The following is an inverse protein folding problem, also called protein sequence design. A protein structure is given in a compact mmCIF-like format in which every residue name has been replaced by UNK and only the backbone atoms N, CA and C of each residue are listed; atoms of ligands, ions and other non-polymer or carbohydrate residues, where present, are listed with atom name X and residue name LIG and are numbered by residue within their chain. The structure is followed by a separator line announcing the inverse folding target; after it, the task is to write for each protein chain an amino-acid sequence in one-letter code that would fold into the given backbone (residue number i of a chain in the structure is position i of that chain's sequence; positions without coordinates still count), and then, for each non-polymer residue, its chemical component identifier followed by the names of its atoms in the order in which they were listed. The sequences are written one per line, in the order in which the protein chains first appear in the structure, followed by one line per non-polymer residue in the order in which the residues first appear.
data_IF_218828059906
#
_entry.id   IF_218828059906
#
_cell.length_a   1.000
_cell.length_b   1.000
_cell.length_c   1.000
_cell.angle_alpha   90.00
_cell.angle_beta   90.00
_cell.angle_gamma   90.00
#
_symmetry.space_group_name_H-M   'P 1'
#
loop_
_entity.id
_entity.type
_entity.pdbx_description
1 polymer ?
#
# COMPACT_ATOMS: atom_id res chain seq x y z
N UNK A 1 9.38 8.46 -25.29
CA UNK A 1 10.52 7.94 -24.52
C UNK A 1 11.65 8.69 -23.97
N UNK A 2 12.00 9.63 -25.00
CA UNK A 2 13.30 10.59 -25.18
C UNK A 2 12.64 11.59 -24.17
N UNK A 3 11.75 12.41 -24.24
CA UNK A 3 11.35 13.64 -23.25
C UNK A 3 11.42 13.12 -21.76
N UNK A 4 10.30 12.24 -21.45
CA UNK A 4 10.50 12.15 -20.10
C UNK A 4 11.96 11.68 -19.84
N UNK A 5 12.82 11.38 -19.85
CA UNK A 5 13.96 10.68 -19.72
C UNK A 5 14.64 11.98 -19.86
N UNK A 6 14.86 12.54 -20.42
CA UNK A 6 14.96 14.29 -20.89
C UNK A 6 15.09 15.15 -19.68
N UNK A 7 13.91 15.17 -19.43
CA UNK A 7 13.11 15.69 -17.75
C UNK A 7 13.61 14.99 -16.75
N UNK A 8 13.86 14.09 -16.34
CA UNK A 8 14.48 13.20 -15.55
C UNK A 8 15.43 13.90 -15.62
N UNK A 9 16.25 13.22 -16.43
CA UNK A 9 18.09 14.06 -16.17
C UNK A 9 18.67 15.52 -16.17
N UNK A 10 17.50 16.29 -16.43
CA UNK A 10 17.47 17.84 -15.86
C UNK A 10 17.04 17.92 -14.26
N UNK A 11 15.89 17.33 -13.62
CA UNK A 11 15.20 17.71 -12.60
C UNK A 11 16.76 16.78 -12.01
N UNK A 12 17.30 15.83 -12.32
CA UNK A 12 18.11 15.24 -10.98
C UNK A 12 19.47 16.34 -10.78
N UNK A 13 20.01 17.04 -12.23
CA UNK A 13 21.06 17.39 -12.29
C UNK A 13 20.90 18.67 -10.96
N UNK A 14 19.86 19.15 -11.52
CA UNK A 14 19.41 20.51 -10.19
C UNK A 14 19.60 19.67 -8.99
N UNK A 15 18.74 18.81 -8.61
CA UNK A 15 18.66 18.49 -7.51
C UNK A 15 20.11 18.31 -7.17
N UNK A 16 21.15 17.12 -7.33
CA UNK A 16 22.24 17.15 -6.73
C UNK A 16 23.33 18.12 -6.50
N UNK A 17 22.83 19.32 -7.02
CA UNK A 17 23.36 20.64 -7.11
C UNK A 17 23.03 21.48 -5.80
N UNK A 18 22.18 21.65 -4.98
CA UNK A 18 21.63 21.66 -4.00
C UNK A 18 22.06 21.29 -2.55
N UNK A 19 22.60 22.48 -2.21
CA UNK A 19 23.08 21.99 -1.18
C UNK A 19 22.65 21.33 0.23
N UNK A 20 21.43 21.51 0.11
CA UNK A 20 20.47 20.59 1.36
C UNK A 20 20.30 19.59 1.14
N UNK A 21 19.91 18.75 0.01
CA UNK A 21 20.77 17.70 -0.36
C UNK A 21 21.67 16.99 -0.05
N UNK A 22 21.16 15.40 1.07
CA UNK A 22 22.08 14.81 1.44
C UNK A 22 22.53 13.34 0.76
N UNK A 23 23.28 12.16 1.12
CA UNK A 23 23.89 11.27 0.66
C UNK A 23 23.86 11.45 -1.03
N UNK A 24 24.98 12.06 -1.59
CA UNK A 24 24.69 12.36 -3.19
C UNK A 24 25.09 11.43 -3.76
N UNK A 25 26.21 10.88 -3.15
CA UNK A 25 26.65 9.73 -3.71
C UNK A 25 26.04 8.38 -4.13
N UNK A 26 25.18 8.30 -2.83
CA UNK A 26 23.89 6.64 -2.94
C UNK A 26 22.84 7.36 -4.30
N UNK A 27 22.53 8.54 -3.97
CA UNK A 27 21.37 9.34 -5.05
C UNK A 27 22.00 9.11 -6.29
N UNK A 28 23.30 9.01 -6.87
CA UNK A 28 23.53 8.93 -8.17
C UNK A 28 23.45 7.74 -8.42
N UNK A 29 24.38 7.13 -8.01
CA UNK A 29 24.45 4.97 -7.57
C UNK A 29 22.87 4.47 -7.80
N UNK A 30 21.74 4.80 -7.02
CA UNK A 30 20.68 4.51 -7.67
C UNK A 30 20.18 5.36 -8.79
N UNK A 31 20.28 6.59 -9.10
CA UNK A 31 19.75 6.94 -10.42
C UNK A 31 20.54 6.31 -11.57
N UNK A 32 21.71 5.73 -11.51
CA UNK A 32 22.45 4.99 -12.71
C UNK A 32 21.83 3.99 -12.76
N UNK A 33 21.26 2.82 -11.58
CA UNK A 33 20.37 1.88 -11.53
C UNK A 33 19.31 2.18 -12.40
N UNK A 34 18.14 3.29 -11.76
CA UNK A 34 17.24 3.63 -12.89
C UNK A 34 17.02 3.84 -14.63
N UNK A 35 18.69 4.88 -14.51
CA UNK A 35 18.72 4.79 -15.74
C UNK A 35 19.04 3.31 -16.93
N UNK A 36 19.59 2.65 -15.97
CA UNK A 36 20.24 1.41 -16.52
C UNK A 36 19.01 0.66 -17.15
N UNK A 37 17.71 0.77 -16.03
CA UNK A 37 16.56 -0.19 -16.29
C UNK A 37 15.60 0.57 -17.43
N UNK A 38 15.35 1.91 -16.78
CA UNK A 38 14.77 2.86 -17.33
C UNK A 38 13.19 2.52 -17.04
N UNK A 39 12.34 3.11 -17.57
CA UNK A 39 10.80 3.31 -16.91
C UNK A 39 10.11 1.85 -16.66
N UNK A 40 9.69 1.18 -16.14
CA UNK A 40 8.95 -0.20 -16.41
C UNK A 40 8.22 -0.07 -17.67
N UNK A 41 8.66 -1.59 -18.08
CA UNK A 41 7.70 -1.72 -19.24
C UNK A 41 7.36 -3.20 -18.75
N UNK A 42 6.23 -3.77 -20.16
CA UNK A 42 5.30 -5.24 -20.17
C UNK A 42 6.15 -6.52 -20.38
N UNK A 43 8.11 -5.86 -20.65
CA UNK A 43 8.78 -6.64 -21.36
C UNK A 43 9.47 -7.48 -20.01
N UNK A 44 9.43 -6.53 -18.78
CA UNK A 44 9.72 -7.59 -17.76
C UNK A 44 8.52 -8.04 -16.92
N UNK A 45 9.00 -9.06 -16.02
CA UNK A 45 8.13 -10.19 -15.52
C UNK A 45 7.58 -9.52 -14.68
N UNK A 46 7.89 -8.65 -14.05
CA UNK A 46 7.11 -7.80 -12.28
C UNK A 46 6.18 -6.83 -13.21
N UNK A 47 6.23 -6.39 -13.59
CA UNK A 47 5.71 -5.64 -14.96
C UNK A 47 4.44 -5.93 -15.69
N UNK A 48 4.82 -7.41 -16.32
CA UNK A 48 3.82 -8.27 -17.79
C UNK A 48 2.64 -7.43 -17.83
N UNK A 49 1.90 -7.41 -16.29
CA UNK A 49 0.18 -7.48 -16.31
C UNK A 49 -0.14 -6.17 -15.72
N UNK A 50 0.86 -5.24 -15.23
CA UNK A 50 0.89 -3.88 -15.02
C UNK A 50 0.15 -2.60 -15.86
N UNK A 51 -0.76 -2.11 -15.38
CA UNK A 51 -1.82 -1.22 -16.10
C UNK A 51 -1.26 0.13 -15.74
N UNK A 52 -0.36 0.54 -14.82
CA UNK A 52 0.15 1.76 -14.41
C UNK A 52 1.14 2.16 -15.24
N UNK A 53 1.89 1.53 -16.14
CA UNK A 53 2.93 1.99 -16.99
C UNK A 53 2.28 2.91 -18.13
N UNK A 54 0.83 2.53 -18.25
CA UNK A 54 0.42 4.09 -18.90
C UNK A 54 0.38 5.42 -18.48
N UNK A 55 0.26 5.05 -17.51
CA UNK A 55 -0.24 6.14 -16.92
C UNK A 55 1.41 6.90 -16.18
N UNK A 56 2.19 6.52 -16.09
CA UNK A 56 3.37 6.78 -15.96
C UNK A 56 4.20 7.45 -17.13
N UNK A 57 4.07 6.84 -18.46
CA UNK A 57 4.20 7.39 -19.30
C UNK A 57 3.72 8.83 -20.20
N UNK A 58 2.59 9.36 -19.14
CA UNK A 58 1.42 10.09 -19.96
C UNK A 58 2.09 11.52 -18.34
N UNK A 59 3.21 11.54 -17.70
CA UNK A 59 3.44 12.53 -16.66
C UNK A 59 5.48 12.98 -17.54
N UNK A 60 5.24 14.21 -17.96
CA UNK A 60 6.29 14.93 -18.73
C UNK A 60 7.32 15.80 -17.36
N UNK A 61 6.85 16.10 -16.06
CA UNK A 61 7.21 17.11 -14.87
C UNK A 61 8.33 16.33 -13.88
N UNK A 62 8.69 15.67 -13.57
CA UNK A 62 9.07 15.87 -11.92
C UNK A 62 9.57 17.23 -10.99
N UNK A 63 8.45 17.04 -10.15
CA UNK A 63 8.29 18.29 -9.18
C UNK A 63 8.86 18.03 -7.88
N UNK A 64 10.10 18.59 -7.44
CA UNK A 64 10.47 18.45 -5.90
C UNK A 64 9.84 19.88 -5.64
N UNK A 65 8.15 19.64 -4.34
CA UNK A 65 8.44 20.79 -4.07
C UNK A 65 8.86 20.86 -2.83
N UNK A 66 9.98 21.43 -2.13
CA UNK A 66 9.92 22.53 -1.05
C UNK A 66 8.96 23.43 -0.07
N UNK A 67 8.37 23.96 -0.64
CA UNK A 67 7.12 24.75 0.29
C UNK A 67 6.10 24.40 1.05
N UNK A 68 5.92 24.25 2.01
CA UNK A 68 4.64 24.31 2.55
C UNK A 68 3.52 24.58 1.90
N UNK A 69 2.53 23.54 1.50
CA UNK A 69 1.11 24.29 0.91
C UNK A 69 0.69 24.86 1.47
N UNK A 70 -0.74 26.08 1.05
CA UNK A 70 -1.54 26.61 2.38
C UNK A 70 -2.53 25.69 2.06
N UNK A 71 -2.94 24.92 3.07
CA UNK A 71 -4.25 24.00 3.27
C UNK A 71 -5.59 23.96 4.74
N UNK A 72 -6.41 24.15 4.76
CA UNK A 72 -7.04 23.59 5.66
C UNK A 72 -7.00 22.70 6.44
N UNK A 73 -6.15 22.15 7.49
CA UNK A 73 -6.02 20.50 7.73
C UNK A 73 -7.48 20.43 9.07
N UNK A 74 -8.30 21.32 9.05
CA UNK A 74 -9.44 21.22 9.82
C UNK A 74 -10.66 20.24 9.55
N UNK A 75 -10.62 19.78 7.78
CA UNK A 75 -11.68 19.16 7.10
C UNK A 75 -11.26 17.69 7.16
N UNK A 76 -12.33 17.02 7.45
CA UNK A 76 -12.08 15.22 7.35
C UNK A 76 -11.42 14.59 8.52
N UNK A 77 -10.81 15.04 9.36
CA UNK A 77 -11.05 14.25 10.70
C UNK A 77 -11.77 13.27 11.57
N UNK A 78 -11.22 12.23 11.87
CA UNK A 78 -12.40 11.37 12.62
C UNK A 78 -12.30 12.06 14.15
N UNK A 79 -13.51 11.44 14.82
CA UNK A 79 -14.29 11.80 15.48
C UNK A 79 -13.41 11.18 16.84
N UNK A 80 -12.68 9.83 16.94
CA UNK A 80 -12.31 9.13 17.70
C UNK A 80 -10.83 9.70 18.18
N UNK A 81 -10.79 9.12 19.68
CA UNK A 81 -9.27 9.88 19.81
C UNK A 81 -8.19 9.11 19.83
N UNK A 82 -7.23 10.20 18.95
CA UNK A 82 -6.14 9.61 18.11
C UNK A 82 -5.31 10.63 18.34
N UNK A 83 -4.22 10.43 18.34
CA UNK A 83 -2.68 11.05 17.61
C UNK A 83 -2.92 10.90 16.24
N UNK A 84 -2.21 12.14 15.99
CA UNK A 84 -2.07 13.07 14.02
C UNK A 84 -0.91 13.21 13.73
N UNK A 85 -0.54 13.17 12.15
CA UNK A 85 0.38 13.50 11.30
C UNK A 85 -0.25 13.86 10.30
N UNK A 86 0.26 15.07 10.14
CA UNK A 86 -0.43 15.57 8.36
C UNK A 86 0.71 15.62 7.57
N UNK A 87 0.33 15.07 6.74
CA UNK A 87 0.95 15.01 5.50
C UNK A 87 0.46 15.95 4.66
N UNK A 88 0.92 16.74 3.58
CA UNK A 88 0.35 17.43 2.27
C UNK A 88 1.20 17.24 1.72
N UNK A 89 0.99 16.86 -0.06
CA UNK A 89 1.75 16.57 -0.78
C UNK A 89 3.08 15.86 -0.65
N UNK A 90 3.17 14.83 -0.18
CA UNK A 90 4.05 14.17 0.85
C UNK A 90 5.13 15.24 1.51
N UNK A 91 4.66 16.19 1.96
CA UNK A 91 5.84 17.27 2.84
C UNK A 91 5.07 17.03 4.27
N UNK A 92 6.00 16.62 5.48
CA UNK A 92 5.59 16.32 6.76
C UNK A 92 5.55 17.94 6.99
N UNK A 93 3.64 18.34 7.37
CA UNK A 93 3.17 19.46 7.55
C UNK A 93 2.81 19.88 9.03
N UNK A 94 2.42 19.07 9.93
CA UNK A 94 2.18 18.88 11.26
C UNK A 94 2.31 17.90 12.01
N UNK A 95 2.52 17.80 12.73
CA UNK A 95 2.66 16.39 14.22
C UNK A 95 1.49 16.86 15.47
N UNK A 96 0.82 16.16 16.17
CA UNK A 96 0.25 16.55 17.17
C UNK A 96 -0.10 15.17 17.89
N UNK A 97 1.20 14.84 18.56
CA UNK A 97 1.19 13.64 19.33
C UNK A 97 1.47 13.78 20.33
N UNK A 98 0.33 13.03 21.35
CA UNK A 98 0.58 12.94 22.61
C UNK A 98 1.41 11.51 23.75
N UNK A 99 1.87 10.92 23.04
CA UNK A 99 1.93 9.40 23.05
C UNK A 99 3.59 9.59 23.64
N UNK A 100 4.03 10.07 24.59
CA UNK A 100 5.79 9.47 25.07
C UNK A 100 6.65 8.43 24.56
N UNK A 101 6.12 7.46 24.26
CA UNK A 101 6.64 6.48 23.30
C UNK A 101 6.55 6.49 21.68
N UNK A 102 6.31 7.65 21.02
CA UNK A 102 6.53 8.17 19.36
C UNK A 102 7.27 9.49 19.62
N UNK A 103 8.32 9.05 19.09
CA UNK A 103 8.92 10.53 18.36
C UNK A 103 8.98 10.16 16.56
N UNK A 104 8.66 11.33 16.11
CA UNK A 104 8.43 11.69 14.85
C UNK A 104 9.20 12.60 14.29
N UNK A 105 10.55 12.43 13.50
CA UNK A 105 10.96 13.69 12.59
C UNK A 105 10.85 13.90 11.18
N UNK A 106 10.97 15.17 10.31
CA UNK A 106 11.14 15.23 8.72
C UNK A 106 12.21 13.53 8.48
N UNK A 107 11.94 12.88 7.68
CA UNK A 107 12.97 12.29 7.37
C UNK A 107 14.21 13.06 6.00
N UNK A 108 15.32 13.06 6.55
CA UNK A 108 16.23 14.23 5.86
C UNK A 108 17.70 12.87 5.97
N UNK A 109 17.15 11.84 5.73
CA UNK A 109 18.55 10.88 6.26
C UNK A 109 17.90 9.59 5.36
N UNK A 110 18.00 9.61 4.05
CA UNK A 110 17.40 9.04 2.78
C UNK A 110 18.42 8.14 2.68
N UNK A 111 17.90 6.43 3.57
CA UNK A 111 18.61 5.53 3.06
C UNK A 111 18.16 4.73 2.09
N UNK A 112 19.50 4.28 1.27
CA UNK A 112 19.01 3.26 0.22
C UNK A 112 17.61 2.00 0.79
N UNK A 113 16.84 1.83 0.28
CA UNK A 113 16.50 0.56 0.07
C UNK A 113 16.97 -0.65 -1.13
N UNK A 114 17.58 -1.03 -0.87
CA UNK A 114 17.88 -2.41 -1.49
C UNK A 114 17.06 -2.88 -2.38
N UNK A 115 16.67 -2.55 -3.27
CA UNK A 115 15.60 -3.17 -4.53
C UNK A 115 16.03 -2.78 -5.27
N UNK A 116 15.53 -3.61 -6.57
CA UNK A 116 15.59 -3.41 -8.20
C UNK A 116 14.51 -3.14 -8.98
N UNK A 117 13.51 -3.01 -8.53
CA UNK A 117 12.44 -1.93 -8.85
C UNK A 117 12.88 -0.55 -9.31
N UNK A 118 12.42 -0.29 -10.61
CA UNK A 118 12.87 0.86 -11.49
C UNK A 118 12.08 1.89 -10.30
N UNK A 119 10.91 1.87 -10.15
CA UNK A 119 10.24 2.84 -9.34
C UNK A 119 11.21 3.41 -7.61
N UNK A 120 11.23 2.03 -7.20
CA UNK A 120 11.87 2.22 -5.78
C UNK A 120 13.55 2.85 -6.33
N UNK A 121 14.23 2.59 -7.04
CA UNK A 121 15.26 3.60 -7.11
C UNK A 121 15.04 5.06 -8.06
N UNK A 122 14.06 5.02 -8.67
CA UNK A 122 13.81 6.79 -8.92
C UNK A 122 13.36 7.49 -7.73
N UNK A 123 12.49 6.70 -6.58
CA UNK A 123 12.32 7.08 -5.51
C UNK A 123 13.79 7.22 -4.41
N UNK A 124 14.47 6.43 -4.58
CA UNK A 124 15.74 6.84 -3.83
C UNK A 124 16.75 7.63 -4.22
N UNK A 125 16.54 8.20 -5.02
CA UNK A 125 17.58 8.76 -6.23
C UNK A 125 17.01 10.27 -5.78
N UNK A 126 15.41 10.55 -5.82
CA UNK A 126 14.63 11.77 -5.87
C UNK A 126 14.05 12.79 -4.39
N UNK A 127 13.15 11.31 -3.65
CA UNK A 127 13.09 11.78 -2.28
C UNK A 127 13.50 12.82 -1.48
N UNK A 128 12.92 14.03 -1.05
CA UNK A 128 13.45 14.93 -0.90
C UNK A 128 12.59 15.06 0.69
N UNK A 129 11.44 14.47 0.50
CA UNK A 129 10.42 14.81 2.39
C UNK A 129 9.61 13.59 1.96
N UNK A 130 8.85 13.67 3.27
CA UNK A 130 9.01 11.92 4.54
C UNK A 130 9.06 12.39 5.44
N UNK A 131 8.62 11.22 6.52
CA UNK A 131 9.03 11.39 8.11
C UNK A 131 9.75 9.96 8.53
N UNK A 132 10.57 10.13 9.54
CA UNK A 132 10.89 9.07 9.98
C UNK A 132 9.50 8.85 11.69
N UNK A 133 9.34 7.82 12.06
CA UNK A 133 8.47 7.59 13.17
C UNK A 133 9.09 6.44 13.38
N UNK A 134 9.76 6.87 15.25
CA UNK A 134 10.54 5.59 16.01
C UNK A 134 9.35 5.40 17.11
N UNK A 135 9.35 4.25 17.63
CA UNK A 135 9.03 3.65 18.97
C UNK A 135 9.62 2.97 20.21
N UNK A 136 9.75 3.89 20.80
CA UNK A 136 10.09 3.39 21.86
C UNK A 136 10.12 2.30 22.35
N UNK A 137 11.30 1.44 22.95
CA UNK A 137 11.36 0.10 23.85
C UNK A 137 10.50 -0.21 24.64
N UNK A 138 9.24 -1.33 24.62
CA UNK A 138 8.23 -1.49 25.77
C UNK A 138 7.60 -0.33 26.14
N UNK A 139 7.08 0.55 24.61
CA UNK A 139 5.91 0.90 24.55
C UNK A 139 5.09 0.74 23.90
N UNK A 140 3.47 0.14 24.74
CA UNK A 140 2.05 -0.49 23.99
C UNK A 140 1.54 0.67 23.95
N UNK A 141 1.36 1.83 22.66
CA UNK A 141 0.83 2.70 21.77
C UNK A 141 -0.71 2.98 21.97
N UNK A 142 -1.79 3.48 23.31
CA UNK A 142 -2.72 3.10 23.35
C UNK A 142 -4.02 3.85 22.29
N UNK A 143 -3.33 5.12 21.83
CA UNK A 143 -4.25 5.69 20.98
C UNK A 143 -3.63 5.14 19.72
N UNK A 144 -4.30 4.93 18.51
CA UNK A 144 -3.82 5.05 17.22
C UNK A 144 -3.26 6.26 16.29
N UNK A 145 -2.62 6.22 15.85
CA UNK A 145 -1.62 7.23 15.10
C UNK A 145 -2.35 7.11 13.67
N UNK A 146 -3.03 8.34 13.04
CA UNK A 146 -3.95 8.78 11.73
C UNK A 146 -3.12 9.46 10.94
N UNK A 147 -2.72 9.23 10.42
CA UNK A 147 -1.44 10.06 8.91
C UNK A 147 -2.84 10.14 8.02
N UNK A 148 -3.26 11.81 8.21
CA UNK A 148 -4.00 12.40 7.30
C UNK A 148 -2.75 12.60 6.19
N UNK A 149 -3.07 12.41 4.76
CA UNK A 149 -2.48 12.35 3.77
C UNK A 149 -3.11 13.02 2.16
N UNK A 150 -2.38 14.53 2.74
CA UNK A 150 -3.58 15.19 1.82
C UNK A 150 -2.79 15.96 0.47
N UNK A 151 -3.63 15.35 -0.72
CA UNK A 151 -3.19 15.51 -1.99
C UNK A 151 -3.62 16.86 -2.60
N UNK A 152 -3.25 17.66 -2.96
CA UNK A 152 -4.20 18.92 -3.16
C UNK A 152 -3.82 19.93 -4.49
N UNK A 153 -4.68 20.68 -4.88
CA UNK A 153 -4.60 21.44 -6.30
C UNK A 153 -3.34 22.18 -6.02
N UNK A 154 -2.13 21.90 -5.77
CA UNK A 154 -0.72 22.88 -6.09
C UNK A 154 -0.26 21.57 -6.74
N UNK A 155 -0.28 20.53 -6.86
CA UNK A 155 0.16 19.22 -7.04
C UNK A 155 -0.48 20.04 -8.90
N UNK A 156 0.29 20.05 -9.51
CA UNK A 156 -0.15 20.32 -11.52
C UNK A 156 0.52 19.21 -12.14
N UNK A 157 0.55 18.23 -13.19
CA UNK A 157 0.61 17.38 -13.75
C UNK A 157 1.99 16.73 -13.71
N UNK A 158 2.59 16.29 -12.45
CA UNK A 158 3.74 15.90 -11.74
C UNK A 158 3.76 14.72 -11.30
N UNK A 159 4.88 14.50 -11.50
CA UNK A 159 5.51 12.99 -10.83
C UNK A 159 5.99 13.48 -8.83
N UNK A 160 5.42 12.68 -7.94
CA UNK A 160 6.28 13.16 -6.81
C UNK A 160 6.37 12.16 -6.14
N UNK A 161 7.58 11.93 -5.15
CA UNK A 161 8.75 11.15 -4.38
C UNK A 161 8.51 11.54 -2.69
N UNK A 162 8.38 10.54 -2.32
CA UNK A 162 8.23 10.48 -1.12
C UNK A 162 8.45 9.30 -0.27
N UNK A 163 9.38 8.96 0.78
CA UNK A 163 10.17 7.90 1.69
C UNK A 163 9.96 8.19 2.89
N UNK A 164 9.35 7.35 3.54
CA UNK A 164 8.82 7.02 4.92
C UNK A 164 9.63 5.84 5.83
N UNK A 165 9.92 6.58 7.44
CA UNK A 165 10.93 5.14 7.70
C UNK A 165 10.29 5.34 9.11
N UNK A 166 9.56 3.73 9.47
CA UNK A 166 8.46 2.96 10.45
C UNK A 166 9.99 2.09 11.47
N UNK A 167 10.16 3.30 12.94
CA UNK A 167 10.82 1.62 13.46
C UNK A 167 10.39 1.73 14.77
N UNK A 168 9.91 0.14 14.74
CA UNK A 168 9.44 -0.44 16.25
C UNK A 168 10.34 -1.25 17.02
N UNK A 169 10.55 -0.59 18.00
CA UNK A 169 11.83 -0.89 19.26
C UNK A 169 11.65 -2.54 19.51
N UNK A 170 12.07 -3.17 20.40
CA UNK A 170 11.62 -4.52 20.96
C UNK A 170 10.18 -4.41 21.83
N UNK A 171 9.50 -4.84 21.66
CA UNK A 171 8.47 -5.36 22.60
C UNK A 171 7.06 -4.04 22.42
N UNK A 172 7.72 -3.21 21.45
CA UNK A 172 6.64 -1.75 21.24
C UNK A 172 5.71 -2.40 20.17
N UNK A 173 4.42 -1.74 20.41
CA UNK A 173 2.93 -2.01 19.67
C UNK A 173 2.55 -0.48 19.35
N UNK A 174 2.30 -0.63 18.23
CA UNK A 174 1.22 0.61 17.37
C UNK A 174 0.45 0.22 16.27
N UNK A 175 -0.54 0.93 16.36
CA UNK A 175 -1.82 1.10 15.27
C UNK A 175 -1.53 2.47 14.57
N UNK A 176 -1.16 2.27 13.17
CA UNK A 176 -1.02 3.00 12.22
C UNK A 176 -2.43 3.16 11.17
N UNK A 177 -3.50 4.17 11.65
CA UNK A 177 -4.38 4.34 10.24
C UNK A 177 -3.73 5.76 8.21
N UNK A 178 -4.18 5.21 7.62
CA UNK A 178 -3.08 6.44 6.79
C UNK A 178 -4.68 6.34 5.93
N UNK A 179 -5.37 7.68 6.25
CA UNK A 179 -5.96 8.26 5.29
C UNK A 179 -5.90 8.98 4.34
N UNK A 180 -5.72 8.42 3.12
CA UNK A 180 -5.85 9.41 1.84
C UNK A 180 -7.03 9.93 1.69
N UNK A 181 -6.45 11.32 1.00
CA UNK A 181 -7.49 12.56 1.23
C UNK A 181 -7.30 13.27 -0.05
N UNK A 182 -7.37 12.94 -1.31
CA UNK A 182 -7.87 13.79 -2.24
C UNK A 182 -8.44 15.06 -2.58
N UNK A 183 -7.99 16.62 -2.71
CA UNK A 183 -8.81 17.83 -2.74
C UNK A 183 -8.13 18.25 -4.01
N UNK A 184 -7.87 17.33 -4.91
CA UNK A 184 -7.38 18.06 -6.29
C UNK A 184 -8.29 16.93 -7.77
N UNK A 185 -8.79 17.51 -8.48
CA UNK A 185 -8.97 16.96 -9.97
C UNK A 185 -7.91 16.34 -10.65
N UNK A 186 -7.02 17.40 -10.42
CA UNK A 186 -5.34 17.10 -11.33
C UNK A 186 -4.28 15.36 -11.29
N UNK A 187 -3.97 15.33 -12.70
CA UNK A 187 -3.18 14.40 -12.88
C UNK A 187 -1.94 14.59 -12.12
N UNK A 188 -1.61 13.81 -11.13
CA UNK A 188 -0.37 13.69 -10.72
C UNK A 188 0.02 11.83 -10.39
N UNK A 189 1.50 11.74 -10.53
CA UNK A 189 1.97 10.51 -10.50
C UNK A 189 2.86 10.12 -8.96
N UNK A 190 2.51 9.97 -7.86
CA UNK A 190 2.59 9.42 -6.42
C UNK A 190 3.31 8.08 -6.86
N UNK A 191 4.87 8.17 -5.69
CA UNK A 191 5.47 7.67 -5.93
C UNK A 191 5.72 7.46 -4.53
N UNK A 192 5.25 6.66 -3.52
CA UNK A 192 5.49 6.54 -2.23
C UNK A 192 6.58 5.50 -1.49
N UNK A 193 7.55 5.48 -0.87
CA UNK A 193 8.28 4.08 -0.36
C UNK A 193 8.20 4.26 0.72
N UNK A 194 7.88 2.83 1.70
CA UNK A 194 7.98 3.12 3.18
C UNK A 194 9.02 2.12 3.22
N UNK A 195 9.72 2.18 4.50
CA UNK A 195 10.69 1.06 4.88
C UNK A 195 9.99 0.84 6.49
N UNK A 196 9.88 -0.04 7.11
CA UNK A 196 9.45 -0.87 8.27
C UNK A 196 10.36 -1.51 9.10
N UNK A 197 10.58 -0.90 9.84
CA UNK A 197 11.50 -2.18 10.58
C UNK A 197 11.23 -2.56 12.52
N UNK A 198 10.73 -3.47 12.13
CA UNK A 198 9.76 -4.21 13.57
C UNK A 198 11.34 -5.18 14.14
N UNK A 199 11.66 -4.42 15.28
CA UNK A 199 12.40 -5.39 16.52
C UNK A 199 11.63 -6.54 16.85
N UNK A 200 12.95 -7.08 17.72
CA UNK A 200 11.98 -8.52 18.45
C UNK A 200 10.57 -8.32 19.56
N UNK A 201 9.57 -8.80 19.26
CA UNK A 201 8.23 -8.96 19.80
C UNK A 201 7.61 -7.67 19.45
N UNK A 202 8.00 -6.93 18.75
CA UNK A 202 7.33 -5.65 17.87
C UNK A 202 5.76 -5.88 17.36
N UNK A 203 4.86 -5.64 17.45
CA UNK A 203 3.81 -5.78 16.80
C UNK A 203 3.00 -4.15 15.95
N UNK A 204 3.19 -4.58 14.63
CA UNK A 204 2.84 -3.19 14.40
C UNK A 204 1.21 -3.26 12.97
N UNK A 205 0.18 -2.74 13.63
CA UNK A 205 -1.02 -2.72 12.96
C UNK A 205 -0.85 -1.46 12.12
N UNK A 206 -1.06 -1.86 10.60
CA UNK A 206 -1.12 -0.71 9.43
C UNK A 206 -2.04 -0.90 8.71
N UNK A 207 -3.13 0.26 8.93
CA UNK A 207 -4.31 0.18 7.75
C UNK A 207 -4.36 1.41 7.01
N UNK A 208 -5.35 1.43 5.79
CA UNK A 208 -5.06 2.47 4.99
C UNK A 208 -5.85 2.47 3.98
N UNK A 209 -6.38 3.77 3.75
CA UNK A 209 -7.58 3.99 2.76
C UNK A 209 -7.45 4.70 1.43
N UNK A 210 -8.11 4.34 0.37
CA UNK A 210 -7.93 4.86 -0.74
C UNK A 210 -9.27 5.05 -1.59
N UNK A 211 -9.97 6.39 -1.27
CA UNK A 211 -11.17 6.87 -1.98
C UNK A 211 -11.34 7.50 -2.46
N UNK A 212 -12.32 7.93 -3.60
CA UNK A 212 -12.77 8.70 -4.53
C UNK A 212 -11.57 9.37 -5.17
N UNK A 213 -10.32 9.33 -5.34
CA UNK A 213 -9.26 9.72 -6.32
C UNK A 213 -9.44 9.16 -7.83
N UNK A 214 -10.28 9.99 -8.09
CA UNK A 214 -10.68 10.04 -10.37
C UNK A 214 -9.53 9.70 -11.15
N UNK A 215 -8.64 10.78 -10.68
CA UNK A 215 -7.42 10.62 -11.81
C UNK A 215 -6.06 10.61 -11.64
N UNK A 216 -5.42 10.38 -10.50
CA UNK A 216 -4.14 9.91 -10.30
C UNK A 216 -3.75 8.81 -10.00
N UNK A 217 -2.70 9.03 -10.40
CA UNK A 217 -1.85 7.41 -10.04
C UNK A 217 -0.76 7.32 -8.74
N UNK A 218 -1.09 6.48 -8.10
CA UNK A 218 -0.29 6.14 -7.33
C UNK A 218 0.72 4.60 -7.29
N UNK A 219 2.02 4.80 -7.14
CA UNK A 219 2.59 3.34 -6.61
C UNK A 219 2.98 3.48 -5.13
N UNK A 220 2.51 2.53 -4.28
CA UNK A 220 2.83 2.49 -3.11
C UNK A 220 4.13 1.35 -2.72
N UNK A 221 5.30 1.39 -2.43
CA UNK A 221 6.23 0.52 -1.57
C UNK A 221 6.15 0.11 -0.34
N UNK A 222 6.67 -0.72 0.35
CA UNK A 222 6.44 -1.36 1.52
C UNK A 222 7.43 -2.45 1.44
N UNK A 223 8.75 -1.82 2.59
CA UNK A 223 9.32 -3.03 2.53
C UNK A 223 9.59 -2.98 4.08
N UNK A 224 9.61 -4.70 4.44
CA UNK A 224 9.31 -4.71 5.75
C UNK A 224 9.95 -5.89 6.56
N UNK A 225 11.18 -5.62 7.64
CA UNK A 225 11.81 -6.50 8.36
C UNK A 225 10.87 -6.89 9.91
N UNK A 226 11.21 -8.29 9.78
CA UNK A 226 10.46 -8.95 11.02
C UNK A 226 11.36 -9.55 11.89
N UNK A 227 11.74 -9.12 13.61
CA UNK A 227 12.47 -9.37 14.11
C UNK A 227 12.20 -10.72 14.62
N UNK A 228 12.58 -11.16 15.89
CA UNK A 228 11.84 -12.44 16.24
C UNK A 228 10.66 -12.29 17.38
N UNK A 229 9.57 -13.02 17.36
CA UNK A 229 8.12 -12.90 17.44
C UNK A 229 7.64 -11.84 17.12
N UNK A 230 7.74 -11.02 16.16
CA UNK A 230 7.47 -9.88 15.36
C UNK A 230 6.19 -9.87 14.87
N UNK A 231 5.09 -8.78 14.99
CA UNK A 231 3.87 -9.04 14.30
C UNK A 231 3.97 -7.74 13.26
N UNK A 232 3.32 -8.13 11.85
CA UNK A 232 2.58 -7.23 11.03
C UNK A 232 1.63 -7.43 10.46
N UNK A 233 0.58 -6.54 10.61
CA UNK A 233 -1.04 -6.37 9.90
C UNK A 233 -0.82 -5.52 9.06
N UNK A 234 -1.56 -5.60 7.86
CA UNK A 234 -1.48 -4.98 6.87
C UNK A 234 -2.98 -5.16 6.44
N UNK A 235 -3.83 -4.07 6.02
CA UNK A 235 -5.17 -3.85 5.83
C UNK A 235 -4.91 -2.55 4.75
N UNK A 236 -5.68 -2.99 3.13
CA UNK A 236 -5.85 -1.64 2.58
C UNK A 236 -7.25 -1.54 2.15
N UNK A 237 -7.77 -0.74 2.54
CA UNK A 237 -9.40 -0.46 2.16
C UNK A 237 -9.12 0.57 0.85
N UNK A 238 -9.92 0.11 -0.37
CA UNK A 238 -9.82 0.64 -2.30
C UNK A 238 -11.27 0.34 -2.64
N UNK A 239 -12.01 1.57 -2.85
CA UNK A 239 -13.02 1.90 -3.40
C UNK A 239 -12.97 3.32 -3.88
N UNK A 240 -13.45 2.89 -5.35
CA UNK A 240 -13.44 3.96 -6.46
C UNK A 240 -12.09 4.99 -6.79
N UNK A 241 -10.74 4.00 -6.70
CA UNK A 241 -9.53 4.64 -6.88
C UNK A 241 -9.09 4.30 -8.48
N UNK A 242 -8.90 5.69 -9.04
CA UNK A 242 -8.20 5.44 -10.72
C UNK A 242 -7.42 4.27 -10.78
N UNK A 243 -6.06 4.42 -10.26
CA UNK A 243 -4.90 3.53 -10.47
C UNK A 243 -3.77 3.66 -9.68
N UNK A 244 -3.84 2.23 -8.52
CA UNK A 244 -2.88 2.10 -7.86
C UNK A 244 -2.48 0.71 -7.79
N UNK A 245 -0.87 1.00 -7.41
CA UNK A 245 -0.08 -0.32 -7.71
C UNK A 245 0.34 -0.49 -6.01
N UNK A 246 0.55 -1.44 -5.48
CA UNK A 246 0.76 -1.82 -4.11
C UNK A 246 1.51 -2.72 -4.15
N UNK A 247 2.73 -2.23 -3.84
CA UNK A 247 3.86 -3.53 -3.57
C UNK A 247 4.83 -3.34 -2.25
N UNK A 248 4.16 -5.19 -2.42
CA UNK A 248 5.12 -4.98 -0.40
C UNK A 248 5.94 -6.43 -0.48
N UNK A 249 6.76 -5.57 0.02
CA UNK A 249 8.02 -7.03 0.55
C UNK A 249 8.23 -6.98 1.47
N UNK A 250 8.01 -8.35 2.46
CA UNK A 250 7.95 -8.46 3.92
C UNK A 250 9.03 -9.61 3.81
N UNK A 251 10.06 -9.65 4.70
CA UNK A 251 10.99 -10.62 5.49
C UNK A 251 11.19 -10.87 6.87
N UNK A 252 10.56 -12.32 7.03
CA UNK A 252 10.46 -13.07 8.34
C UNK A 252 11.93 -12.91 8.60
N UNK A 253 12.72 -12.39 9.12
CA UNK A 253 13.78 -12.58 9.41
C UNK A 253 14.07 -13.13 10.73
N UNK A 254 13.14 -13.40 11.74
CA UNK A 254 13.34 -13.56 13.52
C UNK A 254 12.40 -14.78 13.37
N UNK A 255 12.39 -15.72 13.80
CA UNK A 255 11.94 -16.93 14.63
C UNK A 255 10.49 -16.63 14.88
N UNK A 256 9.85 -17.56 15.03
CA UNK A 256 8.02 -16.94 15.20
C UNK A 256 7.49 -15.58 14.98
N UNK A 257 7.78 -15.09 13.67
CA UNK A 257 7.53 -13.53 13.10
C UNK A 257 6.24 -14.03 12.14
N UNK A 258 5.22 -13.11 12.27
CA UNK A 258 3.77 -13.36 11.56
C UNK A 258 3.53 -11.96 10.81
N UNK A 259 3.24 -12.25 9.42
CA UNK A 259 2.41 -11.12 8.71
C UNK A 259 1.42 -11.44 8.19
N UNK A 260 0.30 -10.69 8.46
CA UNK A 260 -0.58 -10.41 8.22
C UNK A 260 -1.34 -9.88 6.74
N UNK A 261 -1.36 -9.73 5.53
CA UNK A 261 -2.05 -9.05 4.80
C UNK A 261 -3.54 -9.35 4.66
N UNK A 262 -4.64 -8.08 3.77
CA UNK A 262 -5.45 -8.32 3.70
C UNK A 262 -5.81 -6.83 2.92
N UNK A 263 -6.63 -7.01 1.86
CA UNK A 263 -7.03 -6.20 0.87
C UNK A 263 -8.56 -6.00 0.42
N UNK A 264 -8.81 -5.32 0.54
CA UNK A 264 -10.59 -4.99 0.07
C UNK A 264 -10.95 -4.25 -1.09
N UNK A 265 -10.71 -4.54 -2.57
CA UNK A 265 -11.10 -3.64 -3.62
C UNK A 265 -12.70 -3.62 -4.06
N UNK A 266 -13.06 -2.94 -4.11
CA UNK A 266 -14.69 -2.27 -4.71
C UNK A 266 -14.12 -1.14 -5.72
N UNK A 267 -14.10 -1.94 -7.10
CA UNK A 267 -13.98 -0.88 -8.46
C UNK A 267 -14.71 -0.71 -9.25
N UNK A 268 -14.73 0.32 -10.00
CA UNK A 268 -15.59 0.66 -10.74
C UNK A 268 -15.64 1.30 -12.33
N UNK A 269 -15.79 1.88 -13.41
CA UNK A 269 -15.16 2.57 -14.25
C UNK A 269 -14.27 1.96 -15.04
N UNK A 270 -12.84 2.58 -15.05
CA UNK A 270 -11.71 2.21 -16.03
C UNK A 270 -10.99 1.85 -14.89
N UNK A 271 -11.19 1.38 -13.66
CA UNK A 271 -10.48 1.79 -12.17
C UNK A 271 -9.18 0.69 -11.93
N UNK A 272 -8.23 0.87 -12.07
CA UNK A 272 -7.08 -0.54 -12.01
C UNK A 272 -6.52 -0.11 -10.29
N UNK A 273 -6.40 -1.77 -10.06
CA UNK A 273 -5.41 -1.93 -8.91
C UNK A 273 -4.90 -2.86 -9.03
N UNK A 274 -3.41 -2.95 -8.55
CA UNK A 274 -2.30 -3.56 -8.84
C UNK A 274 -1.57 -4.28 -7.43
N UNK A 275 -2.21 -5.10 -6.79
CA UNK A 275 -1.94 -5.89 -5.75
C UNK A 275 -0.37 -6.57 -5.78
N UNK A 276 1.16 -6.50 -5.65
CA UNK A 276 2.26 -7.25 -5.54
C UNK A 276 2.40 -7.62 -4.29
N UNK A 277 2.44 -9.00 -3.75
CA UNK A 277 3.24 -8.98 -2.50
C UNK A 277 3.96 -10.49 -2.37
N UNK A 278 5.13 -10.10 -1.51
CA UNK A 278 6.40 -11.15 -1.62
C UNK A 278 6.51 -11.48 -0.41
N UNK A 279 6.83 -12.50 0.25
CA UNK A 279 7.17 -12.61 1.49
C UNK A 279 7.61 -14.05 1.60
N UNK A 280 8.92 -13.52 2.65
CA UNK A 280 10.04 -14.35 2.28
C UNK A 280 10.49 -14.99 3.78
N UNK A 281 9.98 -16.26 4.23
CA UNK A 281 10.47 -16.95 5.26
C UNK A 281 11.52 -17.57 5.49
N UNK A 282 12.15 -16.71 6.03
CA UNK A 282 14.25 -16.82 6.00
C UNK A 282 14.41 -17.25 7.58
N UNK A 283 13.36 -17.86 8.51
CA UNK A 283 13.66 -18.39 9.37
C UNK A 283 12.66 -19.24 10.16
N UNK A 284 12.80 -20.44 10.95
CA UNK A 284 11.65 -21.36 11.33
C UNK A 284 10.84 -20.71 11.97
N UNK A 285 9.45 -21.59 12.44
CA UNK A 285 8.08 -21.42 12.96
C UNK A 285 7.61 -19.82 12.14
N UNK A 286 8.07 -19.73 11.19
CA UNK A 286 7.44 -18.09 10.66
C UNK A 286 5.78 -18.56 9.97
N UNK A 287 4.87 -17.51 9.56
CA UNK A 287 3.57 -17.77 9.60
C UNK A 287 3.40 -16.54 8.69
N UNK A 288 2.50 -16.70 7.55
CA UNK A 288 2.30 -15.59 6.62
C UNK A 288 0.99 -15.85 6.31
N UNK A 289 -0.33 -14.96 6.03
CA UNK A 289 -1.61 -14.90 5.32
C UNK A 289 -1.23 -13.68 4.33
N UNK A 290 -1.61 -14.24 2.91
CA UNK A 290 -2.25 -13.10 2.21
C UNK A 290 -3.87 -13.03 1.69
N UNK A 291 -4.63 -12.36 1.87
CA UNK A 291 -5.77 -12.13 1.48
C UNK A 291 -6.65 -11.08 0.77
N UNK A 292 -6.85 -11.44 -0.73
CA UNK A 292 -7.53 -10.39 -1.64
C UNK A 292 -9.07 -10.76 -1.42
N UNK A 293 -10.12 -9.82 -1.46
CA UNK A 293 -11.50 -9.43 -1.80
C UNK A 293 -11.84 -8.59 -3.18
N UNK A 294 -12.04 -8.38 -3.95
CA UNK A 294 -12.31 -7.80 -4.85
C UNK A 294 -13.50 -7.62 -5.28
N UNK A 295 -14.21 -6.66 -5.64
CA UNK A 295 -15.72 -6.80 -6.86
C UNK A 295 -15.44 -5.58 -7.89
N UNK A 296 -15.70 -6.33 -8.99
CA UNK A 296 -15.45 -5.00 -9.73
C UNK A 296 -16.37 -5.37 -10.96
N UNK A 297 -16.81 -3.81 -11.16
CA UNK A 297 -17.61 -3.28 -11.94
C UNK A 297 -17.25 -3.01 -13.03
N UNK A 298 -18.48 -2.73 -13.88
CA UNK A 298 -17.78 -1.57 -15.70
C UNK A 298 -16.44 -2.82 -16.29
N UNK A 299 -15.83 -2.19 -16.86
CA UNK A 299 -14.53 -2.24 -17.13
C UNK A 299 -13.17 -2.33 -16.58
N UNK A 300 -13.49 -2.24 -15.24
CA UNK A 300 -12.26 -2.25 -13.86
C UNK A 300 -11.43 -3.48 -14.02
N UNK A 301 -10.52 -3.11 -13.48
CA UNK A 301 -9.14 -4.84 -13.74
C UNK A 301 -8.45 -4.52 -12.12
N UNK A 302 -8.53 -5.80 -11.82
CA UNK A 302 -7.45 -6.17 -10.66
C UNK A 302 -6.63 -6.87 -10.90
N UNK A 303 -5.63 -6.52 -10.55
CA UNK A 303 -3.97 -7.82 -10.94
C UNK A 303 -3.68 -7.92 -9.27
N UNK A 304 -3.27 -9.30 -9.01
CA UNK A 304 -3.02 -9.64 -8.28
C UNK A 304 -1.55 -11.20 -8.24
N UNK A 305 -0.77 -9.97 -7.92
CA UNK A 305 0.75 -11.22 -7.87
C UNK A 305 0.88 -11.32 -6.19
N UNK A 306 1.02 -12.70 -5.87
CA UNK A 306 1.30 -13.25 -4.47
C UNK A 306 2.33 -14.13 -4.92
N UNK A 307 3.41 -14.28 -3.76
CA UNK A 307 4.70 -14.92 -4.24
C UNK A 307 4.66 -15.41 -2.40
N UNK A 308 5.15 -16.45 -2.11
CA UNK A 308 5.20 -16.98 -0.96
C UNK A 308 6.92 -17.63 -0.79
N UNK A 309 7.99 -17.31 -0.29
CA UNK A 309 9.35 -17.66 -0.90
C UNK A 309 9.79 -18.47 0.31
N UNK A 310 9.77 -19.70 0.69
CA UNK A 310 10.38 -20.45 1.91
C UNK A 310 11.96 -20.88 1.91
N UNK A 311 12.99 -20.65 2.62
CA UNK A 311 14.71 -20.69 2.94
C UNK A 311 14.54 -22.02 2.92
N UNK A 312 15.46 -22.83 2.80
CA UNK A 312 15.87 -24.16 3.27
C UNK A 312 15.67 -24.32 4.73
N UNK A 313 16.35 -23.40 5.77
CA UNK A 313 16.28 -23.08 7.11
C UNK A 313 14.81 -23.08 7.92
N UNK A 314 14.04 -22.61 6.78
CA UNK A 314 12.27 -21.91 7.15
C UNK A 314 11.62 -22.81 7.96
N UNK A 315 12.00 -23.94 8.27
CA UNK A 315 11.26 -25.67 8.79
C UNK A 315 10.08 -24.78 9.44
N UNK A 316 8.86 -25.65 9.84
CA UNK A 316 7.46 -25.12 10.19
C UNK A 316 7.30 -23.94 9.85
N UNK A 317 7.15 -23.52 8.44
CA UNK A 317 6.50 -22.43 8.06
C UNK A 317 4.85 -22.95 7.83
N UNK A 318 4.30 -21.90 8.13
CA UNK A 318 2.83 -21.52 7.56
C UNK A 318 2.37 -20.80 6.93
N UNK A 319 2.38 -20.64 5.54
CA UNK A 319 2.30 -19.79 4.44
C UNK A 319 0.75 -19.89 3.60
N UNK A 320 -0.11 -18.89 4.10
CA UNK A 320 -1.71 -19.31 3.03
C UNK A 320 -1.84 -18.25 1.95
N UNK A 321 -2.43 -18.37 0.45
CA UNK A 321 -2.53 -17.30 -0.29
C UNK A 321 -3.88 -17.53 -0.51
N UNK A 322 -4.39 -16.06 -0.42
CA UNK A 322 -6.29 -16.19 -1.40
C UNK A 322 -6.23 -14.88 -1.82
N UNK A 323 -6.91 -15.31 -3.61
CA UNK A 323 -7.34 -13.87 -4.08
C UNK A 323 -8.82 -14.65 -4.37
N UNK A 324 -9.84 -13.50 -4.57
CA UNK A 324 -11.32 -13.76 -4.60
C UNK A 324 -11.61 -12.55 -5.33
N UNK A 325 -12.02 -12.84 -6.79
CA UNK A 325 -13.00 -11.62 -7.35
C UNK A 325 -14.44 -12.24 -7.96
N UNK A 326 -15.32 -11.28 -7.58
CA UNK A 326 -16.44 -11.01 -8.00
C UNK A 326 -16.82 -10.21 -8.94
N UNK A 327 -16.70 -10.94 -10.38
CA UNK A 327 -16.99 -9.95 -11.41
C UNK A 327 -18.29 -9.25 -11.92
N UNK A 328 -18.81 -8.24 -12.05
CA UNK A 328 -19.90 -7.73 -11.91
C UNK A 328 -20.65 -7.10 -13.43
N UNK A 329 -19.40 -7.25 -14.04
CA UNK A 329 -19.95 -7.16 -15.78
C UNK A 329 -19.15 -7.85 -16.59
N UNK A 330 -19.40 -8.61 -17.86
CA UNK A 330 -18.69 -8.96 -19.08
C UNK A 330 -16.91 -7.88 -19.03
N UNK A 331 -17.31 -7.16 -19.22
CA UNK A 331 -16.06 -5.74 -19.02
C UNK A 331 -14.79 -5.95 -17.60
N UNK A 332 -15.24 -6.60 -16.47
CA UNK A 332 -14.36 -7.07 -15.84
C UNK A 332 -13.30 -7.40 -16.11
N UNK A 333 -12.18 -7.12 -15.33
CA UNK A 333 -10.87 -8.58 -15.00
C UNK A 333 -10.52 -8.55 -14.31
N UNK A 334 -10.14 -9.86 -14.22
CA UNK A 334 -9.17 -10.85 -12.91
C UNK A 334 -8.09 -11.11 -12.99
N UNK A 335 -6.90 -10.42 -12.87
CA UNK A 335 -5.47 -11.09 -13.26
C UNK A 335 -5.01 -11.80 -12.08
N UNK A 336 -5.11 -13.23 -11.77
CA UNK A 336 -3.74 -13.65 -10.84
C UNK A 336 -3.04 -14.23 -11.15
N UNK A 337 -1.85 -14.21 -10.40
CA UNK A 337 -0.33 -14.92 -10.45
C UNK A 337 -0.21 -15.18 -9.11
N UNK A 338 -0.72 -16.48 -8.62
CA UNK A 338 -0.30 -16.93 -6.92
C UNK A 338 1.31 -17.86 -7.56
N UNK A 339 2.60 -17.73 -6.35
CA UNK A 339 3.64 -17.84 -6.54
C UNK A 339 3.96 -18.85 -5.49
N UNK A 340 4.52 -20.56 -5.35
CA UNK A 340 5.40 -20.79 -4.35
C UNK A 340 6.57 -20.84 -4.17
N UNK A 341 7.63 -21.16 -3.71
CA UNK A 341 8.89 -21.49 -4.09
C UNK A 341 9.26 -21.22 -3.01
N UNK A 342 9.34 -22.50 -2.66
CA UNK A 342 9.71 -23.30 -1.13
C UNK A 342 10.54 -24.54 -1.50
N UNK A 343 11.72 -24.26 -0.70
CA UNK A 343 12.63 -25.04 -0.71
C UNK A 343 13.50 -26.23 0.69
N UNK A 344 12.29 -25.57 1.81
CA UNK A 344 12.01 -26.68 3.25
C UNK A 344 10.75 -27.32 3.17
N UNK A 345 11.59 -28.69 3.64
CA UNK A 345 10.80 -29.96 3.60
C UNK A 345 9.28 -29.96 4.90
N UNK A 346 9.69 -29.41 6.20
CA UNK A 346 8.29 -29.47 7.08
C UNK A 346 7.85 -27.84 7.22
N UNK A 347 6.87 -28.20 5.75
CA UNK A 347 6.03 -26.70 5.86
C UNK A 347 4.43 -26.98 5.77
N UNK A 348 3.87 -26.08 5.77
CA UNK A 348 2.42 -26.02 5.76
C UNK A 348 2.00 -24.85 4.74
N UNK A 349 2.28 -24.74 3.55
CA UNK A 349 1.82 -23.50 2.02
C UNK A 349 0.94 -23.99 1.53
N UNK A 350 -0.09 -23.24 1.00
CA UNK A 350 -1.31 -23.60 -0.02
C UNK A 350 -1.45 -21.85 -0.69
N UNK A 351 -1.88 -21.93 -1.81
CA UNK A 351 -2.72 -20.91 -1.98
C UNK A 351 -4.36 -20.93 -3.14
N UNK A 352 -5.05 -20.03 -3.14
CA UNK A 352 -5.69 -20.94 -3.24
C UNK A 352 -6.28 -19.36 -4.98
N UNK A 353 -7.08 -19.73 -5.54
CA UNK A 353 -7.34 -18.21 -6.61
C UNK A 353 -8.93 -18.40 -7.06
N UNK A 354 -9.83 -17.72 -7.28
CA UNK A 354 -10.99 -18.15 -8.08
C UNK A 354 -12.00 -16.70 -8.59
N UNK A 355 -12.26 -16.68 -9.70
CA UNK A 355 -13.43 -15.55 -9.80
C UNK A 355 -14.36 -16.27 -10.38
N UNK A 356 -15.64 -15.46 -10.07
CA UNK A 356 -17.13 -15.55 -10.67
C UNK A 356 -18.19 -14.35 -10.81
N UNK A 357 -19.33 -14.83 -10.96
CA UNK A 357 -20.15 -13.94 -10.77
C UNK A 357 -21.26 -14.21 -9.70
N UNK A 358 -21.83 -13.02 -9.26
CA UNK A 358 -23.16 -13.41 -8.45
C UNK A 358 -23.52 -14.76 -8.37
N UNK A 359 -24.07 -15.16 -7.71
CA UNK A 359 -24.77 -16.32 -7.50
C UNK A 359 -26.42 -16.16 -7.17
N UNK A 360 -26.72 -16.86 -8.99
CA UNK A 360 -28.28 -16.65 -9.19
C UNK A 360 -28.99 -17.26 -8.34
N UNK A 361 -29.10 -18.20 -7.94
CA UNK A 361 -29.74 -18.90 -6.82
C UNK A 361 -29.97 -18.16 -5.59
N UNK A 362 -28.90 -17.56 -5.13
CA UNK A 362 -28.90 -17.19 -4.06
C UNK A 362 -29.37 -15.58 -4.09
N UNK A 363 -29.32 -15.25 -5.14
CA UNK A 363 -30.37 -14.04 -5.45
C UNK A 363 -31.52 -14.08 -5.51
N UNK A 364 -31.75 -15.31 -6.20
CA UNK A 364 -33.51 -15.69 -6.17
C UNK A 364 -33.94 -15.79 -4.76
N UNK A 365 -33.35 -16.03 -3.96
CA UNK A 365 -34.00 -16.61 -2.72
C UNK A 365 -33.75 -15.38 -1.84
N UNK A 366 -33.30 -14.30 -2.41
CA UNK A 366 -33.27 -13.22 -1.18
C UNK A 366 -34.27 -12.17 -1.87
N UNK A 367 -34.83 -12.29 -3.61
CA UNK A 367 -35.38 -11.62 -3.88
C UNK A 367 -37.09 -12.66 -3.55
N UNK A 368 -37.11 -13.69 -3.22
CA UNK A 368 -38.23 -14.41 -3.40
C UNK A 368 -38.61 -14.13 -1.70
N UNK A 369 -37.67 -13.53 -0.59
CA UNK A 369 -37.91 -13.06 0.64
C UNK A 369 -38.41 -11.73 0.33
N UNK A 370 -38.60 -10.91 -0.60
CA UNK A 370 -38.97 -9.70 -0.99
C UNK A 370 -37.80 -8.40 -0.94
N UNK A 371 -36.74 -8.87 -1.10
CA UNK A 371 -35.24 -7.53 -1.13
C UNK A 371 -35.60 -7.36 -2.80
N UNK A 372 -35.86 -6.55 -2.99
CA UNK A 372 -35.27 -5.80 -4.32
C UNK A 372 -34.26 -6.20 -4.86
N UNK A 373 -33.78 -6.19 -6.08
CA UNK A 373 -33.06 -6.91 -6.81
C UNK A 373 -31.91 -6.04 -6.50
N UNK A 374 -31.95 -5.11 -6.81
CA UNK A 374 -30.91 -3.85 -6.45
C UNK A 374 -29.78 -4.13 -5.04
N UNK A 375 -30.90 -3.95 -3.73
CA UNK A 375 -30.46 -4.37 -2.50
C UNK A 375 -30.23 -5.70 -2.14
N UNK A 376 -30.79 -7.16 -2.93
CA UNK A 376 -30.26 -8.09 -3.05
C UNK A 376 -28.78 -8.40 -3.36
N UNK A 377 -28.13 -7.66 -4.66
CA UNK A 377 -26.86 -7.75 -4.90
C UNK A 377 -26.41 -7.13 -4.59
N UNK A 378 -26.21 -5.35 -3.32
CA UNK A 378 -25.93 -5.05 -2.68
C UNK A 378 -25.35 -5.99 -1.21
N UNK A 379 -26.22 -6.59 -0.86
CA UNK A 379 -26.18 -7.36 -0.22
C UNK A 379 -25.11 -8.54 0.12
N UNK A 380 -25.37 -8.75 -1.06
CA UNK A 380 -24.18 -10.24 -1.27
C UNK A 380 -23.10 -9.71 -1.89
N UNK A 381 -22.48 -8.13 -2.28
CA UNK A 381 -20.94 -8.10 -2.56
C UNK A 381 -20.42 -7.07 -1.19
N UNK A 382 -21.54 -6.54 -0.39
CA UNK A 382 -21.05 -6.39 0.72
C UNK A 382 -19.96 -7.34 1.68
N UNK A 383 -21.64 -8.69 1.54
CA UNK A 383 -21.32 -10.16 2.72
C UNK A 383 -19.77 -10.54 1.83
N UNK A 384 -19.42 -10.68 0.51
CA UNK A 384 -18.52 -10.89 -0.27
C UNK A 384 -17.25 -10.28 0.24
N UNK A 385 -17.16 -8.68 0.22
CA UNK A 385 -16.18 -8.06 0.64
C UNK A 385 -16.19 -8.12 2.16
N UNK A 386 -16.75 -7.84 3.13
CA UNK A 386 -16.56 -8.22 4.44
C UNK A 386 -15.43 -8.77 4.84
N UNK A 387 -15.45 -10.20 4.31
CA UNK A 387 -14.71 -11.42 4.87
C UNK A 387 -13.39 -10.84 4.75
N UNK A 388 -12.42 -9.75 4.00
CA UNK A 388 -11.44 -9.20 3.87
C UNK A 388 -11.55 -8.61 4.81
N UNK A 389 -12.71 -7.77 6.24
CA UNK A 389 -12.79 -6.98 6.93
C UNK A 389 -12.26 -7.25 8.22
N UNK A 390 -13.18 -8.82 8.09
CA UNK A 390 -12.85 -10.09 9.05
C UNK A 390 -11.30 -10.73 9.80
N UNK A 391 -10.31 -10.30 8.58
CA UNK A 391 -9.02 -10.37 8.93
C UNK A 391 -8.73 -8.65 9.88
N UNK A 392 -8.81 -8.09 9.86
CA UNK A 392 -8.15 -6.93 10.73
C UNK A 392 -8.83 -7.48 12.35
N UNK A 393 -7.69 -7.64 13.03
CA UNK A 393 -7.79 -7.76 14.69
C UNK A 393 -8.20 -7.32 15.39
N UNK A 394 -7.69 -5.52 15.29
CA UNK A 394 -8.68 -4.51 15.79
C UNK A 394 -9.92 -4.17 15.69
N UNK A 395 -10.71 -4.37 16.82
CA UNK A 395 -12.18 -4.08 16.70
C UNK A 395 -12.59 -3.05 16.32
N UNK A 396 -11.95 -2.10 16.90
CA UNK A 396 -12.18 -0.71 16.81
C UNK A 396 -12.39 -0.38 15.05
N UNK A 397 -11.34 -0.61 14.06
CA UNK A 397 -10.77 -0.47 12.99
C UNK A 397 -11.74 -1.42 12.28
N UNK A 398 -12.24 -2.90 12.47
CA UNK A 398 -12.71 -3.64 11.90
C UNK A 398 -14.52 -3.30 11.75
N UNK A 399 -15.14 -2.50 12.34
CA UNK A 399 -16.20 -1.79 12.41
C UNK A 399 -15.87 -0.42 11.90
N UNK A 400 -15.24 0.42 11.93
CA UNK A 400 -14.95 1.50 10.68
C UNK A 400 -14.78 0.83 9.43
N UNK A 401 -14.35 0.03 9.13
CA UNK A 401 -14.19 -0.54 7.75
C UNK A 401 -15.05 -0.94 6.96
N UNK A 402 -15.75 -2.01 8.22
CA UNK A 402 -17.45 -2.50 7.84
C UNK A 402 -18.61 -1.17 7.64
N UNK A 403 -18.68 -0.44 8.59
CA UNK A 403 -19.01 1.04 8.51
C UNK A 403 -18.51 1.50 6.82
N UNK A 404 -17.64 1.94 6.50
CA UNK A 404 -17.52 2.58 5.47
C UNK A 404 -17.79 1.24 3.97
N UNK A 405 -17.97 -0.06 4.14
CA UNK A 405 -17.89 -0.43 3.33
C UNK A 405 -19.93 -0.82 3.17
N UNK A 406 -20.66 -0.10 3.82
CA UNK A 406 -22.21 -0.11 4.03
C UNK A 406 -22.29 1.30 3.23
N UNK A 407 -21.36 2.52 3.29
CA UNK A 407 -22.13 3.93 3.65
C UNK A 407 -21.41 3.82 1.73
N UNK A 408 -20.42 3.11 1.70
CA UNK A 408 -19.79 2.92 -0.45
C UNK A 408 -20.77 2.06 -1.49
N UNK A 409 -21.69 1.51 -1.07
CA UNK A 409 -22.63 0.88 -2.25
C UNK A 409 -23.85 1.63 -1.88
N UNK A 410 -23.96 2.90 -1.56
CA UNK A 410 -25.43 3.79 -1.92
C UNK A 410 -25.06 4.11 -3.13
N UNK A 411 -25.71 3.19 -4.52
CA UNK A 411 -25.58 3.59 -5.37
C UNK A 411 -27.33 4.26 -6.13
#
# INVERSE_FOLDING_TARGET
MDQISSAIDKCFSSLITDTDVKNVNDRKEEFNKFKNTGIPSNKYENWKYSLLIKDINNFSDLTISKKKPNVNLKKNLFDFNHDKIFLVDGILYDADINEKGLKISQYNNFKKIGNNNPLVCLNNAFACNGFELEVKENSKVKKPLVIYNYFTNQLPSTFINFQHKLVLNNNSELVVFINNIFQTNSKFFCNNVTNVELKDGAILKNYSTHENNKSSSLFNFYNVDLGYSSNFEYFNYINNTSSCRDEININLNGENAFASLANLQNLDQKYNHESKWVINHNKENTKSSQFLKTALHDSSHSVFQGKIYVNSIAQKTDGYQLSRALLLSDLAKFTAKPELEIYADDVKCSHGSSSGSIDEDSLFYLRSRGIDEKDAKKMMIEGFLAEAVQKITDKNFQQLFLNKLALSNEY
#
